data_IF_394080316518
#
_entry.id   IF_394080316518
#
_cell.length_a   1.000
_cell.length_b   1.000
_cell.length_c   1.000
_cell.angle_alpha   90.00
_cell.angle_beta   90.00
_cell.angle_gamma   90.00
#
_symmetry.space_group_name_H-M   'P 1'
#
loop_
_entity.id
_entity.type
_entity.pdbx_description
1 polymer ?
#
# COMPACT_ATOMS: atom_id res chain seq x y z
N UNK A 1 -47.14 34.78 -5.85
CA UNK A 1 -46.15 34.02 -6.22
C UNK A 1 -44.75 33.97 -6.26
N UNK A 2 -44.10 32.75 -5.52
CA UNK A 2 -43.10 33.07 -4.76
C UNK A 2 -41.90 31.55 -4.78
N UNK A 3 -41.04 31.72 -6.16
CA UNK A 3 -40.03 31.02 -5.65
C UNK A 3 -39.57 31.16 -7.23
N UNK A 4 -38.41 31.98 -7.06
CA UNK A 4 -37.24 31.90 -7.88
C UNK A 4 -35.65 32.20 -7.51
N UNK A 5 -35.37 32.44 -6.35
CA UNK A 5 -34.37 33.14 -6.27
C UNK A 5 -33.41 32.51 -4.39
N UNK A 6 -33.52 30.66 -4.76
CA UNK A 6 -32.93 30.86 -3.20
C UNK A 6 -31.65 29.55 -3.98
N UNK A 7 -30.69 29.46 -4.66
CA UNK A 7 -30.43 28.09 -5.29
C UNK A 7 -28.94 28.73 -6.14
N UNK A 8 -28.02 30.04 -5.29
CA UNK A 8 -26.96 30.28 -5.27
C UNK A 8 -26.05 30.30 -4.40
N UNK A 9 -26.60 29.60 -3.51
CA UNK A 9 -25.18 28.90 -2.68
C UNK A 9 -25.20 28.08 -2.22
N UNK A 10 -24.65 27.13 -2.93
CA UNK A 10 -24.09 25.36 -3.41
C UNK A 10 -23.72 25.04 -2.52
N UNK A 11 -24.12 24.41 -1.92
CA UNK A 11 -23.34 24.27 -0.22
C UNK A 11 -22.01 23.22 -0.15
N UNK A 12 -21.05 23.99 0.65
CA UNK A 12 -20.11 23.42 0.58
C UNK A 12 -19.95 21.81 1.58
N UNK A 13 -20.15 20.68 0.50
CA UNK A 13 -20.23 19.89 0.94
C UNK A 13 -19.09 18.50 1.64
N UNK A 14 -19.58 18.67 2.88
CA UNK A 14 -18.04 18.31 3.52
C UNK A 14 -18.44 16.58 3.02
N UNK A 15 -18.90 16.00 2.21
CA UNK A 15 -19.19 14.61 1.80
C UNK A 15 -18.22 14.74 0.54
N UNK A 16 -17.20 15.87 0.13
CA UNK A 16 -16.22 15.74 -0.58
C UNK A 16 -14.57 15.10 -0.22
N UNK A 17 -14.86 15.41 1.48
CA UNK A 17 -13.18 15.39 2.48
C UNK A 17 -13.76 14.09 2.84
N UNK A 18 -14.48 13.57 2.75
CA UNK A 18 -15.05 12.11 3.28
C UNK A 18 -13.97 10.55 2.35
N UNK A 19 -14.56 10.51 0.92
CA UNK A 19 -13.82 10.20 -0.08
C UNK A 19 -12.28 10.76 -0.34
N UNK A 20 -11.73 11.12 0.24
CA UNK A 20 -10.21 11.10 0.31
C UNK A 20 -9.85 11.07 1.55
N UNK A 21 -10.17 10.45 2.84
CA UNK A 21 -10.29 9.95 3.88
C UNK A 21 -10.41 7.94 3.83
N UNK A 22 -11.46 7.53 2.91
CA UNK A 22 -10.90 6.15 3.16
C UNK A 22 -9.95 5.62 1.73
N UNK A 23 -9.30 6.39 1.35
CA UNK A 23 -8.56 6.38 0.58
C UNK A 23 -6.86 5.01 0.74
N UNK A 24 -7.28 5.71 2.25
CA UNK A 24 -5.54 4.80 3.18
C UNK A 24 -6.46 3.46 3.10
N UNK A 25 -7.47 2.81 3.21
CA UNK A 25 -7.80 1.37 3.11
C UNK A 25 -8.49 0.53 1.52
N UNK A 26 -7.53 1.30 0.57
CA UNK A 26 -7.74 0.60 -0.72
C UNK A 26 -7.12 -1.03 -0.26
N UNK A 27 -8.02 -2.33 -0.58
CA UNK A 27 -8.05 -3.29 -0.44
C UNK A 27 -6.00 -3.58 -0.93
N UNK A 28 -5.42 -4.20 0.27
CA UNK A 28 -4.12 -4.59 -0.39
C UNK A 28 -3.95 -5.68 -0.99
N UNK A 29 -4.33 -5.61 -2.54
CA UNK A 29 -4.24 -6.41 -3.67
C UNK A 29 -3.40 -7.44 -3.01
N UNK A 30 -3.73 -9.13 -2.92
CA UNK A 30 -2.89 -10.25 -2.38
C UNK A 30 -2.57 -10.95 -3.95
N UNK A 31 -1.54 -11.57 -3.44
CA UNK A 31 -1.33 -12.48 -4.92
C UNK A 31 -0.42 -13.14 -4.46
N UNK A 32 -0.05 -14.39 -5.26
CA UNK A 32 1.59 -15.37 -5.37
C UNK A 32 2.48 -14.50 -5.54
N UNK A 33 4.09 -14.80 -5.12
CA UNK A 33 4.92 -14.93 -5.64
C UNK A 33 5.13 -15.93 -7.10
N UNK A 34 5.94 -15.43 -8.34
CA UNK A 34 5.90 -16.37 -9.09
C UNK A 34 7.00 -17.14 -8.99
N UNK A 35 7.89 -16.87 -7.96
CA UNK A 35 9.45 -17.97 -8.13
C UNK A 35 8.80 -18.48 -6.39
N UNK A 36 8.33 -18.38 -5.44
CA UNK A 36 8.20 -18.92 -4.42
C UNK A 36 6.72 -19.66 -4.13
N UNK A 37 5.84 -18.78 -4.66
CA UNK A 37 4.27 -19.12 -4.50
C UNK A 37 3.89 -18.68 -3.26
N UNK A 38 4.69 -17.90 -2.68
CA UNK A 38 3.87 -17.37 -0.90
C UNK A 38 3.09 -16.07 -1.44
N UNK A 39 2.15 -15.97 -0.45
CA UNK A 39 1.18 -14.80 -0.56
C UNK A 39 1.92 -13.71 -0.05
N UNK A 40 2.04 -12.23 -1.27
CA UNK A 40 1.85 -11.34 -1.25
C UNK A 40 1.20 -10.28 -1.37
N UNK A 41 1.87 -9.28 -0.34
CA UNK A 41 0.90 -7.89 -0.32
C UNK A 41 1.18 -6.57 -1.05
N UNK A 42 0.37 -6.05 -2.82
CA UNK A 42 0.90 -4.97 -2.99
C UNK A 42 0.51 -3.98 -2.25
N UNK A 43 1.77 -2.95 -2.14
CA UNK A 43 1.27 -1.32 -1.51
C UNK A 43 1.75 -0.50 -2.32
N UNK A 44 0.74 0.83 -2.10
CA UNK A 44 1.21 1.67 -2.71
C UNK A 44 2.40 2.60 -1.83
N UNK A 45 3.45 3.39 -2.55
CA UNK A 45 4.20 3.78 -1.93
C UNK A 45 4.29 5.09 -2.09
N UNK A 46 4.61 5.86 -1.64
CA UNK A 46 4.15 7.45 -1.66
C UNK A 46 4.88 8.09 -2.87
N UNK A 47 5.63 7.24 -3.79
CA UNK A 47 6.35 7.86 -4.97
C UNK A 47 5.44 7.39 -6.05
N UNK A 48 4.11 6.63 -5.76
CA UNK A 48 3.06 6.00 -6.83
C UNK A 48 3.01 4.94 -7.17
N UNK A 49 4.45 4.01 -6.80
CA UNK A 49 4.71 2.81 -7.41
C UNK A 49 4.03 1.69 -6.68
N UNK A 50 3.71 0.78 -6.89
CA UNK A 50 3.34 -0.15 -5.80
C UNK A 50 4.46 -1.73 -5.75
N UNK A 51 4.51 -1.83 -4.86
CA UNK A 51 5.91 -2.98 -4.34
C UNK A 51 4.90 -4.20 -3.71
N UNK A 52 5.61 -5.18 -3.96
CA UNK A 52 5.30 -6.64 -3.16
C UNK A 52 6.08 -6.54 -1.89
N UNK A 53 4.89 -6.87 -0.92
CA UNK A 53 5.52 -7.22 0.88
C UNK A 53 5.09 -8.40 1.27
N UNK A 54 6.00 -8.28 2.03
CA UNK A 54 5.67 -9.96 2.54
C UNK A 54 4.55 -9.86 3.74
N UNK A 55 3.17 -10.89 3.75
CA UNK A 55 1.73 -10.33 4.52
C UNK A 55 2.14 -9.71 5.87
N UNK A 56 2.86 -10.42 6.81
CA UNK A 56 3.37 -9.83 7.65
C UNK A 56 4.64 -8.81 7.74
N UNK A 57 4.38 -8.02 9.46
CA UNK A 57 5.69 -7.29 8.94
C UNK A 57 6.96 -8.43 9.99
N UNK A 58 8.09 -8.03 9.25
CA UNK A 58 9.50 -9.23 10.36
C UNK A 58 10.67 -8.18 10.73
N UNK A 59 11.07 -9.09 11.53
CA UNK A 59 12.12 -7.81 12.54
C UNK A 59 13.16 -7.42 11.73
N UNK A 60 13.60 -6.46 11.47
CA UNK A 60 14.32 -5.87 10.79
C UNK A 60 15.80 -5.38 11.62
N UNK A 61 16.84 -5.32 11.79
CA UNK A 61 17.89 -4.61 12.43
C UNK A 61 18.19 -3.78 11.49
N UNK A 62 18.71 -2.80 11.72
CA UNK A 62 19.60 -1.63 11.23
C UNK A 62 20.70 -1.51 11.64
N UNK A 63 21.45 -0.64 11.02
CA UNK A 63 23.29 -0.66 11.18
C UNK A 63 23.65 -0.71 12.62
N UNK A 64 22.52 0.08 13.38
CA UNK A 64 23.64 0.28 14.73
C UNK A 64 22.69 -1.13 15.50
N UNK A 65 21.96 -1.82 15.14
CA UNK A 65 21.92 -2.96 15.89
C UNK A 65 20.33 -2.83 16.50
N UNK A 66 19.19 -1.96 16.66
CA UNK A 66 18.45 -1.23 16.64
C UNK A 66 17.44 -2.77 15.64
N UNK A 67 16.19 -3.70 16.99
CA UNK A 67 15.03 -4.48 16.33
C UNK A 67 13.96 -3.71 16.16
N UNK A 68 13.68 -3.89 15.04
CA UNK A 68 11.92 -3.06 15.05
C UNK A 68 11.42 -3.51 14.02
N UNK A 69 10.12 -3.66 13.93
CA UNK A 69 8.69 -4.49 12.95
C UNK A 69 8.62 -3.45 11.85
N UNK A 70 9.21 -3.96 10.52
CA UNK A 70 9.00 -3.59 9.37
C UNK A 70 8.29 -4.34 8.61
N UNK A 71 7.54 -3.55 7.54
CA UNK A 71 7.09 -4.17 6.10
C UNK A 71 8.67 -4.32 5.19
N UNK A 72 8.74 -5.47 4.95
CA UNK A 72 9.56 -5.34 4.38
C UNK A 72 9.75 -6.56 2.63
N UNK A 73 9.76 -5.55 1.50
CA UNK A 73 9.86 -6.01 0.18
C UNK A 73 9.99 -7.79 -0.24
N UNK A 74 9.14 -8.43 -0.44
CA UNK A 74 9.43 -9.46 -0.23
C UNK A 74 10.26 -10.32 -1.62
N UNK A 75 10.99 -9.57 -2.55
CA UNK A 75 11.84 -9.69 -3.12
C UNK A 75 13.23 -9.64 -2.63
N UNK A 76 13.39 -9.15 -1.33
CA UNK A 76 14.52 -8.88 -0.20
C UNK A 76 14.22 -10.51 0.67
N UNK A 77 13.57 -10.63 0.86
CA UNK A 77 13.30 -12.35 1.36
C UNK A 77 12.86 -13.07 1.16
N UNK A 78 12.39 -12.96 -0.62
CA UNK A 78 12.62 -14.48 -1.20
C UNK A 78 13.84 -15.02 -1.54
N UNK A 79 13.78 -16.17 -1.36
CA UNK A 79 15.29 -16.75 -1.23
C UNK A 79 15.24 -17.86 -2.99
N UNK A 80 13.99 -17.90 -3.43
CA UNK A 80 14.30 -18.25 -4.92
C UNK A 80 14.32 -17.24 -6.22
N UNK A 81 13.76 -15.91 -5.51
CA UNK A 81 13.91 -14.83 -6.52
C UNK A 81 15.19 -14.47 -6.47
N UNK A 82 16.15 -14.08 -5.74
CA UNK A 82 17.60 -14.04 -5.05
C UNK A 82 18.93 -15.04 -6.31
N UNK A 83 18.26 -16.34 -5.61
CA UNK A 83 19.37 -17.39 -6.57
C UNK A 83 18.55 -16.85 -7.99
N UNK A 84 17.67 -16.72 -8.57
CA UNK A 84 17.49 -16.66 -9.88
C UNK A 84 18.44 -15.44 -10.10
N UNK A 85 18.46 -14.30 -9.73
CA UNK A 85 19.10 -13.10 -9.70
C UNK A 85 20.70 -13.43 -9.78
N UNK A 86 21.04 -14.42 -9.26
CA UNK A 86 22.66 -14.46 -9.23
C UNK A 86 23.30 -15.60 -10.48
N UNK A 87 22.55 -16.11 -10.83
CA UNK A 87 22.29 -16.61 -12.31
C UNK A 87 22.55 -16.20 -13.34
N UNK A 88 21.75 -14.85 -13.93
CA UNK A 88 21.11 -14.05 -14.85
C UNK A 88 22.72 -12.93 -14.86
#
# INVERSE_FOLDING_TARGET
>A
MSSFLKKIFGGFSASRIEKTFDNETSATQSSRCKFCGQTIVWKDLKNGKRWPFDPRKVNCADDEGNIFLAWVPHFQTCKKWRRKRKTG
#
